data_IF_698161318114
#
_entry.id   IF_698161318114
#
_cell.length_a   1.000
_cell.length_b   1.000
_cell.length_c   1.000
_cell.angle_alpha   90.00
_cell.angle_beta   90.00
_cell.angle_gamma   90.00
#
_symmetry.space_group_name_H-M   'P 1'
#
loop_
_entity.id
_entity.type
_entity.pdbx_description
1 polymer ?
#
# COMPACT_ATOMS: atom_id res chain seq x y z
N UNK A 1 -37.44 52.93 40.86
CA UNK A 1 -38.42 52.36 41.88
C UNK A 1 -37.44 50.81 42.31
N UNK A 2 -36.91 50.51 43.50
CA UNK A 2 -36.23 49.35 43.79
C UNK A 2 -37.27 48.68 44.06
N UNK A 3 -36.89 47.49 43.35
CA UNK A 3 -37.74 46.50 43.32
C UNK A 3 -37.61 45.77 44.68
N UNK A 4 -39.03 45.47 44.99
CA UNK A 4 -38.83 44.22 46.20
C UNK A 4 -38.38 43.50 46.83
N UNK A 5 -37.09 43.02 47.07
CA UNK A 5 -36.24 41.73 47.42
C UNK A 5 -37.32 41.46 48.52
N UNK A 6 -38.11 40.65 48.19
CA UNK A 6 -39.01 39.75 48.93
C UNK A 6 -37.81 38.44 49.88
N UNK A 7 -37.19 38.69 50.64
CA UNK A 7 -36.73 37.88 51.20
C UNK A 7 -37.56 36.53 52.12
N UNK A 8 -37.58 35.66 50.90
CA UNK A 8 -38.71 34.80 51.27
C UNK A 8 -37.66 34.08 52.07
N UNK A 9 -38.10 33.93 53.57
CA UNK A 9 -37.56 33.55 54.44
C UNK A 9 -37.34 31.71 54.37
N UNK A 10 -36.13 31.25 53.43
CA UNK A 10 -36.16 29.83 52.81
C UNK A 10 -36.71 29.11 54.10
N UNK A 11 -37.14 27.89 53.81
CA UNK A 11 -37.65 27.59 55.27
C UNK A 11 -35.98 26.74 55.45
N UNK A 12 -35.63 26.55 56.97
CA UNK A 12 -34.99 25.75 57.54
C UNK A 12 -34.50 24.30 56.75
N UNK A 13 -35.94 23.60 57.02
CA UNK A 13 -35.43 22.07 56.63
C UNK A 13 -35.13 22.26 54.65
N UNK A 14 -35.28 22.84 53.65
CA UNK A 14 -34.75 23.65 52.46
C UNK A 14 -33.11 23.70 52.86
N UNK A 15 -32.88 24.46 53.63
CA UNK A 15 -31.61 25.43 53.57
C UNK A 15 -30.61 23.67 54.18
N UNK A 16 -31.10 22.93 55.60
CA UNK A 16 -30.85 21.43 55.62
C UNK A 16 -30.51 20.37 54.31
N UNK A 17 -31.77 20.37 53.63
CA UNK A 17 -31.73 19.56 52.81
C UNK A 17 -30.21 19.78 51.51
N UNK A 18 -30.43 21.14 51.58
CA UNK A 18 -29.27 21.76 50.30
C UNK A 18 -27.66 22.01 50.63
N UNK A 19 -27.65 21.81 52.32
CA UNK A 19 -26.29 21.96 52.70
C UNK A 19 -26.08 19.78 53.09
N UNK A 20 -26.65 19.34 53.28
CA UNK A 20 -26.57 17.89 52.74
C UNK A 20 -26.65 17.32 51.24
N UNK A 21 -27.22 17.84 50.30
CA UNK A 21 -26.84 17.66 49.28
C UNK A 21 -25.33 18.11 48.69
N UNK A 22 -25.01 19.41 48.94
CA UNK A 22 -23.52 19.75 48.72
C UNK A 22 -22.82 18.84 49.42
N UNK A 23 -22.79 18.43 50.15
CA UNK A 23 -21.83 17.92 51.43
C UNK A 23 -21.73 16.63 50.38
N UNK A 24 -22.75 16.19 50.42
CA UNK A 24 -22.53 14.69 49.30
C UNK A 24 -22.27 14.60 48.27
N UNK A 25 -22.11 16.08 47.62
CA UNK A 25 -21.55 16.35 45.93
C UNK A 25 -20.03 16.06 46.41
N UNK A 26 -19.42 16.42 47.31
CA UNK A 26 -18.10 16.57 48.30
C UNK A 26 -17.29 17.45 46.82
N UNK A 27 -16.21 17.15 47.08
CA UNK A 27 -14.93 17.38 45.77
C UNK A 27 -15.07 15.58 44.90
N UNK A 28 -15.17 16.09 43.79
CA UNK A 28 -15.10 15.02 42.58
C UNK A 28 -14.55 13.80 42.67
N UNK A 29 -13.51 13.82 43.61
CA UNK A 29 -12.56 12.56 42.97
C UNK A 29 -12.48 11.63 44.36
N UNK A 30 -13.77 11.17 45.25
CA UNK A 30 -13.58 10.21 45.82
C UNK A 30 -14.85 8.95 45.31
N UNK A 31 -14.00 7.50 45.02
CA UNK A 31 -15.02 6.89 44.85
C UNK A 31 -16.30 6.01 45.71
N UNK A 32 -17.22 6.47 45.06
CA UNK A 32 -18.26 6.02 45.88
C UNK A 32 -19.42 7.29 46.40
N UNK A 33 -18.78 8.76 45.69
CA UNK A 33 -19.23 9.80 46.50
C UNK A 33 -20.58 9.81 45.94
N UNK A 34 -20.85 9.78 44.63
CA UNK A 34 -21.94 9.54 44.01
C UNK A 34 -22.85 9.13 44.32
N UNK A 35 -22.60 7.72 45.29
CA UNK A 35 -23.05 6.79 45.85
C UNK A 35 -23.97 7.63 46.95
N UNK A 36 -23.68 8.21 47.41
CA UNK A 36 -23.97 8.97 48.91
C UNK A 36 -24.58 9.77 48.79
N UNK A 37 -24.07 10.90 47.32
CA UNK A 37 -25.03 11.60 46.84
C UNK A 37 -26.56 11.23 46.49
N UNK A 38 -26.31 10.01 45.75
CA UNK A 38 -27.76 9.14 45.33
C UNK A 38 -28.86 9.13 46.28
N UNK A 39 -27.86 8.54 47.47
CA UNK A 39 -28.80 7.97 48.48
C UNK A 39 -29.17 9.32 48.97
N UNK A 40 -28.85 10.38 49.08
CA UNK A 40 -29.02 12.07 49.89
C UNK A 40 -30.06 12.42 49.12
N UNK A 41 -30.10 12.18 47.88
CA UNK A 41 -31.22 12.44 46.87
C UNK A 41 -32.49 11.60 46.62
N UNK A 42 -32.16 10.52 46.93
CA UNK A 42 -33.57 9.24 47.48
C UNK A 42 -34.14 9.88 48.14
N UNK A 43 -33.68 10.28 49.50
CA UNK A 43 -34.24 10.07 50.86
C UNK A 43 -34.61 11.75 50.55
N UNK A 44 -34.09 12.55 50.50
CA UNK A 44 -34.79 13.92 50.43
C UNK A 44 -35.57 14.13 49.38
N UNK A 45 -35.13 14.38 48.27
CA UNK A 45 -35.99 14.48 46.92
C UNK A 45 -36.78 13.18 46.01
N UNK A 46 -37.74 12.45 47.13
CA UNK A 46 -38.32 11.14 46.00
C UNK A 46 -38.82 11.62 44.39
N UNK A 47 -39.37 12.60 44.43
CA UNK A 47 -39.92 12.88 43.79
C UNK A 47 -39.21 13.52 41.99
N UNK A 48 -37.92 13.38 42.50
CA UNK A 48 -37.24 13.79 41.41
C UNK A 48 -36.79 12.64 40.81
N UNK A 49 -36.58 11.39 41.39
CA UNK A 49 -36.44 9.82 41.28
C UNK A 49 -37.92 9.35 40.50
N UNK A 50 -38.69 9.81 40.93
CA UNK A 50 -39.73 9.12 39.89
C UNK A 50 -40.05 8.88 38.13
N UNK A 51 -40.29 8.04 38.29
CA UNK A 51 -40.85 7.91 36.70
C UNK A 51 -41.62 9.37 36.25
N UNK A 52 -40.62 9.99 35.13
CA UNK A 52 -41.61 10.84 34.54
C UNK A 52 -40.98 12.12 34.94
N UNK A 53 -41.42 13.10 34.67
CA UNK A 53 -41.20 14.71 35.19
C UNK A 53 -41.87 14.90 36.45
N UNK A 54 -41.58 15.67 37.56
CA UNK A 54 -42.07 15.90 38.28
C UNK A 54 -43.13 17.15 38.08
N UNK A 55 -44.32 16.87 38.82
CA UNK A 55 -45.49 17.88 38.62
C UNK A 55 -44.70 19.40 39.16
N UNK A 56 -44.96 20.60 38.97
CA UNK A 56 -44.96 21.89 39.15
C UNK A 56 -45.02 22.30 40.79
N UNK A 57 -46.58 21.60 40.81
CA UNK A 57 -47.12 21.40 42.65
C UNK A 57 -45.95 20.58 43.38
N UNK A 58 -45.15 19.10 42.80
CA UNK A 58 -44.29 18.24 43.47
C UNK A 58 -42.87 19.48 43.94
N UNK A 59 -42.42 20.27 43.08
CA UNK A 59 -41.49 20.66 42.59
C UNK A 59 -41.94 21.63 43.81
N UNK A 60 -42.60 22.72 43.77
CA UNK A 60 -42.79 23.58 44.66
C UNK A 60 -42.94 23.64 46.07
N UNK A 61 -43.69 21.88 46.76
CA UNK A 61 -43.72 21.53 47.79
C UNK A 61 -41.90 21.27 48.41
N UNK A 62 -41.35 20.36 47.22
CA UNK A 62 -40.38 20.56 47.79
C UNK A 62 -39.01 21.28 48.03
N UNK A 63 -38.15 20.58 48.69
CA UNK A 63 -36.62 21.63 48.92
C UNK A 63 -36.45 22.41 47.55
N UNK A 64 -36.45 22.03 46.46
CA UNK A 64 -36.08 22.44 45.38
C UNK A 64 -36.73 23.65 45.21
N UNK A 65 -38.14 24.04 44.93
CA UNK A 65 -38.83 24.78 44.81
C UNK A 65 -38.81 26.10 46.13
N UNK A 66 -38.50 25.15 47.61
CA UNK A 66 -38.48 26.41 48.78
C UNK A 66 -37.17 26.81 48.36
N UNK A 67 -36.43 26.71 48.09
CA UNK A 67 -34.81 27.55 47.62
C UNK A 67 -35.08 28.70 46.09
N UNK A 68 -36.06 28.61 45.42
CA UNK A 68 -36.77 29.44 44.58
C UNK A 68 -36.76 29.09 43.44
N UNK A 69 -35.90 27.46 43.04
CA UNK A 69 -35.86 27.16 41.50
C UNK A 69 -37.32 26.70 41.38
N UNK A 70 -37.52 26.12 39.72
CA UNK A 70 -38.27 25.99 38.80
C UNK A 70 -38.38 24.47 38.55
N UNK A 71 -37.14 23.77 38.60
CA UNK A 71 -37.13 22.76 38.21
C UNK A 71 -35.59 22.25 38.61
N UNK A 72 -35.22 20.79 38.81
CA UNK A 72 -34.73 20.56 39.26
C UNK A 72 -33.31 20.46 38.59
N UNK A 73 -33.40 20.54 36.77
CA UNK A 73 -31.97 20.83 36.32
C UNK A 73 -31.48 22.38 36.72
N UNK A 74 -32.78 23.44 36.93
CA UNK A 74 -32.24 24.82 36.96
C UNK A 74 -31.33 24.65 38.51
N UNK A 75 -31.89 24.01 39.30
CA UNK A 75 -30.87 23.47 40.72
C UNK A 75 -29.52 23.10 40.55
N UNK A 76 -29.67 21.87 39.87
CA UNK A 76 -28.44 21.65 39.55
C UNK A 76 -27.03 22.47 38.32
N UNK A 77 -27.77 23.28 37.48
CA UNK A 77 -27.20 23.49 37.07
C UNK A 77 -26.46 25.55 37.60
N UNK A 78 -27.59 25.99 38.41
CA UNK A 78 -27.07 27.02 39.18
C UNK A 78 -26.30 27.05 39.98
N UNK A 79 -25.34 28.07 40.07
CA UNK A 79 -24.00 28.45 40.77
C UNK A 79 -24.52 28.42 42.35
N UNK A 80 -23.29 27.68 43.05
CA UNK A 80 -23.81 27.60 44.66
C UNK A 80 -24.03 29.06 45.65
N UNK A 81 -23.74 30.25 44.79
CA UNK A 81 -23.58 31.52 45.22
C UNK A 81 -25.46 32.04 45.66
N UNK A 82 -26.04 31.63 44.53
CA UNK A 82 -27.66 31.50 44.37
C UNK A 82 -28.07 30.08 45.05
N UNK A 83 -27.44 29.19 46.28
CA UNK A 83 -28.00 27.80 46.57
C UNK A 83 -28.48 26.71 45.60
N UNK A 84 -27.70 27.11 44.35
CA UNK A 84 -27.79 26.00 43.39
C UNK A 84 -26.39 24.89 43.45
N UNK A 85 -26.15 24.19 42.80
CA UNK A 85 -25.38 23.05 43.02
C UNK A 85 -24.22 23.05 41.89
N UNK A 86 -23.99 24.23 41.42
CA UNK A 86 -22.77 24.19 40.57
C UNK A 86 -22.30 23.18 39.46
N UNK A 87 -23.23 21.81 38.90
CA UNK A 87 -22.76 20.63 38.49
C UNK A 87 -23.25 20.56 37.15
N UNK A 88 -22.94 19.40 36.77
CA UNK A 88 -23.50 19.33 35.27
C UNK A 88 -24.69 18.58 34.79
N UNK A 89 -26.00 18.30 34.56
CA UNK A 89 -27.08 17.64 34.39
C UNK A 89 -26.90 16.55 33.43
N UNK A 90 -25.64 16.56 32.73
CA UNK A 90 -25.51 15.52 32.06
C UNK A 90 -25.01 14.74 32.62
N UNK A 91 -23.69 14.95 34.02
CA UNK A 91 -23.41 13.75 34.66
C UNK A 91 -24.52 13.28 36.25
N UNK A 92 -25.52 14.61 36.43
CA UNK A 92 -26.40 13.63 36.78
C UNK A 92 -27.48 12.73 36.11
N UNK A 93 -27.82 13.20 34.96
CA UNK A 93 -28.80 12.02 34.18
C UNK A 93 -27.71 10.17 34.43
N UNK A 94 -26.17 10.19 34.08
CA UNK A 94 -25.32 9.11 34.30
C UNK A 94 -25.73 8.52 35.28
N UNK A 95 -25.11 9.09 36.74
CA UNK A 95 -25.40 9.14 37.94
C UNK A 95 -26.66 8.43 38.09
N UNK A 96 -27.85 8.91 37.72
CA UNK A 96 -29.41 8.57 37.68
C UNK A 96 -29.70 6.68 37.47
N UNK A 97 -28.60 7.17 35.92
CA UNK A 97 -28.91 5.75 35.47
C UNK A 97 -28.42 4.31 36.17
N UNK A 98 -27.11 4.90 36.81
CA UNK A 98 -26.22 3.96 37.25
C UNK A 98 -26.95 3.93 38.49
N UNK A 99 -27.52 4.45 39.34
CA UNK A 99 -28.30 4.42 40.40
C UNK A 99 -29.26 3.89 40.22
N UNK A 100 -30.36 3.46 38.88
CA UNK A 100 -31.15 2.59 38.96
C UNK A 100 -30.78 1.31 38.79
N UNK A 101 -29.73 0.84 38.32
CA UNK A 101 -28.95 -0.50 38.24
C UNK A 101 -28.87 -1.02 39.97
N UNK A 102 -27.98 0.48 40.82
CA UNK A 102 -27.65 -0.23 41.97
C UNK A 102 -29.35 0.09 43.16
N UNK A 103 -29.62 0.11 42.73
CA UNK A 103 -31.31 -0.10 43.40
C UNK A 103 -31.75 -1.20 42.73
N UNK A 104 -31.49 -2.05 41.70
CA UNK A 104 -32.06 -3.55 41.33
C UNK A 104 -30.49 -4.25 41.85
N UNK A 105 -29.62 -3.95 41.83
CA UNK A 105 -28.40 -4.82 42.22
C UNK A 105 -27.90 -4.09 43.30
N UNK A 106 -28.26 -4.24 44.79
CA UNK A 106 -28.06 -3.51 46.17
C UNK A 106 -26.28 -3.81 46.34
N UNK A 107 -26.07 -5.48 46.00
CA UNK A 107 -24.40 -5.81 46.08
C UNK A 107 -23.75 -4.52 45.90
N UNK A 108 -24.14 -4.08 44.90
CA UNK A 108 -22.90 -2.55 44.05
C UNK A 108 -22.86 -1.36 44.76
N UNK A 109 -23.58 -1.29 45.83
CA UNK A 109 -23.27 -0.31 47.09
C UNK A 109 -22.20 -0.22 47.81
N UNK A 110 -21.60 -1.81 48.14
CA UNK A 110 -20.28 -2.30 48.89
C UNK A 110 -19.00 -1.80 47.63
N UNK A 111 -19.50 -1.96 46.50
CA UNK A 111 -18.69 -1.72 45.84
C UNK A 111 -17.39 -0.70 45.25
N UNK A 112 -16.28 -0.63 44.91
CA UNK A 112 -15.45 1.01 44.78
C UNK A 112 -15.89 1.03 43.21
N UNK A 113 -17.28 0.88 42.52
CA UNK A 113 -17.49 1.09 41.25
C UNK A 113 -17.66 2.51 40.76
N UNK A 114 -17.54 3.20 39.97
CA UNK A 114 -17.88 4.58 39.47
C UNK A 114 -19.22 4.68 38.72
N UNK A 115 -20.05 5.26 38.64
CA UNK A 115 -21.18 5.50 37.72
C UNK A 115 -20.97 5.09 36.42
N UNK A 116 -19.75 5.76 35.77
CA UNK A 116 -19.58 5.31 34.14
C UNK A 116 -18.87 3.56 33.92
N UNK A 117 -18.81 2.97 35.23
CA UNK A 117 -18.31 1.26 35.26
C UNK A 117 -19.50 0.95 35.65
N UNK A 118 -20.30 1.20 36.13
CA UNK A 118 -21.88 0.41 36.17
C UNK A 118 -22.45 0.63 35.15
N UNK A 119 -22.78 1.78 34.34
CA UNK A 119 -23.36 1.93 33.33
C UNK A 119 -22.75 0.90 31.92
N UNK A 120 -21.24 1.08 31.90
CA UNK A 120 -21.06 0.20 30.98
C UNK A 120 -21.07 -1.08 31.44
N UNK A 121 -21.15 -2.00 32.51
CA UNK A 121 -21.40 -3.20 32.95
C UNK A 121 -23.17 -3.41 32.37
N UNK A 122 -23.63 -2.36 33.00
CA UNK A 122 -25.07 -2.93 32.59
C UNK A 122 -25.87 -2.82 31.21
N UNK A 123 -24.53 -2.16 30.22
CA UNK A 123 -24.88 -1.47 28.65
C UNK A 123 -24.25 -3.01 28.20
N UNK A 124 -22.83 -3.71 29.09
CA UNK A 124 -22.51 -4.73 27.99
C UNK A 124 -23.20 -5.93 28.19
N UNK A 125 -23.53 -5.83 29.91
CA UNK A 125 -24.78 -7.52 29.95
C UNK A 125 -25.57 -7.25 28.53
N UNK A 126 -26.73 -6.35 28.33
CA UNK A 126 -27.52 -5.86 27.74
C UNK A 126 -26.87 -6.24 25.86
N UNK A 127 -26.34 -5.40 25.28
CA UNK A 127 -25.65 -5.72 24.43
C UNK A 127 -25.03 -7.22 24.16
N UNK A 128 -24.41 -8.12 24.94
CA UNK A 128 -24.01 -9.28 24.73
C UNK A 128 -25.23 -10.67 25.18
N UNK A 129 -26.15 -10.05 25.98
CA UNK A 129 -27.86 -10.77 26.28
C UNK A 129 -27.54 -11.63 27.24
N UNK A 130 -26.32 -11.11 28.27
CA UNK A 130 -25.78 -11.77 29.44
C UNK A 130 -27.10 -11.44 30.70
N UNK A 131 -27.14 -11.93 31.50
CA UNK A 131 -27.69 -11.62 32.66
C UNK A 131 -26.61 -10.80 33.79
N UNK A 132 -27.23 -10.01 34.08
CA UNK A 132 -26.61 -8.84 35.08
C UNK A 132 -25.77 -9.29 36.26
N UNK A 133 -24.58 -9.61 36.25
CA UNK A 133 -24.50 -10.37 37.62
C UNK A 133 -24.87 -10.25 39.24
N UNK A 134 -25.21 -11.32 39.67
CA UNK A 134 -26.03 -10.99 41.05
C UNK A 134 -24.94 -10.82 42.53
N UNK A 135 -23.56 -10.81 42.24
CA UNK A 135 -22.70 -10.88 43.37
C UNK A 135 -21.54 -10.35 42.55
N UNK A 136 -20.12 -9.63 43.49
CA UNK A 136 -19.04 -9.39 43.31
C UNK A 136 -18.00 -10.71 42.86
N UNK A 137 -18.25 -11.76 43.12
CA UNK A 137 -17.90 -12.95 42.32
C UNK A 137 -18.25 -13.65 40.91
N UNK A 138 -19.58 -13.24 40.77
CA UNK A 138 -19.67 -13.16 39.45
C UNK A 138 -19.97 -11.91 38.13
N UNK A 139 -18.90 -10.75 39.10
CA UNK A 139 -18.75 -9.82 38.17
C UNK A 139 -17.42 -10.15 37.66
N UNK A 140 -16.39 -10.70 38.89
CA UNK A 140 -15.13 -10.72 39.11
C UNK A 140 -14.66 -12.23 37.65
N UNK A 141 -15.59 -13.48 37.73
CA UNK A 141 -15.69 -14.13 36.68
C UNK A 141 -16.07 -13.76 35.39
N UNK A 142 -16.79 -12.83 34.81
CA UNK A 142 -17.13 -12.25 33.76
C UNK A 142 -16.12 -11.34 33.48
N UNK A 143 -15.27 -10.49 34.17
CA UNK A 143 -13.98 -9.75 33.95
C UNK A 143 -13.45 -10.53 33.80
N UNK A 144 -12.93 -11.87 34.11
CA UNK A 144 -11.73 -12.71 33.66
C UNK A 144 -12.03 -13.19 32.27
N UNK A 145 -13.34 -13.70 32.46
CA UNK A 145 -13.45 -14.31 30.74
C UNK A 145 -13.23 -13.85 29.76
N UNK A 146 -13.74 -12.17 29.82
CA UNK A 146 -13.37 -11.36 29.12
C UNK A 146 -12.19 -10.93 28.55
N UNK A 147 -11.16 -10.85 29.60
CA UNK A 147 -9.66 -10.70 29.98
C UNK A 147 -9.41 -11.92 28.98
N UNK A 148 -9.96 -13.23 29.41
CA UNK A 148 -9.18 -14.29 28.57
C UNK A 148 -9.77 -14.53 27.51
N UNK A 149 -10.60 -13.89 26.96
CA UNK A 149 -11.46 -14.28 25.33
C UNK A 149 -10.53 -12.81 24.19
N UNK A 150 -10.16 -12.00 25.27
CA UNK A 150 -9.44 -10.46 24.50
C UNK A 150 -8.14 -11.62 24.17
N UNK A 151 -7.79 -11.82 24.93
CA UNK A 151 -5.98 -12.69 24.88
C UNK A 151 -6.17 -13.80 24.15
N UNK A 152 -7.14 -14.62 23.82
CA UNK A 152 -7.12 -15.62 22.88
C UNK A 152 -7.44 -15.36 21.60
N UNK A 153 -8.18 -14.22 21.65
CA UNK A 153 -7.99 -13.41 20.18
C UNK A 153 -6.92 -12.93 19.92
N UNK A 154 -6.23 -12.30 20.57
CA UNK A 154 -4.81 -11.55 19.90
C UNK A 154 -4.22 -12.42 19.93
N UNK A 155 -4.13 -13.58 20.83
CA UNK A 155 -3.09 -14.85 20.24
C UNK A 155 -3.29 -15.54 18.92
N UNK A 156 -4.58 -15.56 18.54
CA UNK A 156 -5.03 -15.91 17.46
C UNK A 156 -4.84 -15.36 16.00
N UNK A 157 -5.26 -14.19 16.52
CA UNK A 157 -4.90 -13.05 15.72
C UNK A 157 -2.94 -13.12 14.98
N UNK A 158 -2.33 -13.06 16.31
CA UNK A 158 -0.97 -13.08 15.71
C UNK A 158 -0.36 -14.31 15.10
N UNK A 159 -1.27 -15.40 15.45
CA UNK A 159 -0.65 -17.05 15.05
C UNK A 159 -0.77 -17.22 13.39
N UNK A 160 -1.89 -16.13 13.22
CA UNK A 160 -2.74 -16.01 11.72
C UNK A 160 -1.68 -14.72 11.13
N UNK A 161 -0.88 -14.16 11.71
CA UNK A 161 -0.06 -12.92 11.09
C UNK A 161 1.28 -13.61 10.95
N UNK A 162 1.49 -14.37 11.66
CA UNK A 162 3.08 -15.32 11.74
C UNK A 162 3.32 -16.12 10.43
N UNK A 163 1.72 -16.97 10.64
CA UNK A 163 1.53 -17.96 9.36
C UNK A 163 1.81 -17.45 7.84
N UNK A 164 0.85 -16.09 8.00
CA UNK A 164 0.96 -15.01 6.89
C UNK A 164 2.18 -14.62 6.71
N UNK A 165 3.43 -14.33 7.42
CA UNK A 165 4.05 -13.47 7.30
C UNK A 165 5.06 -15.03 6.40
N UNK A 166 5.04 -16.12 7.06
CA UNK A 166 5.86 -17.16 6.99
C UNK A 166 5.66 -17.79 5.55
N UNK A 167 4.31 -17.83 5.14
CA UNK A 167 3.93 -17.78 3.67
C UNK A 167 4.26 -16.76 2.42
N UNK A 168 4.61 -15.87 3.15
CA UNK A 168 5.11 -14.45 2.25
C UNK A 168 6.70 -14.47 1.89
N UNK A 169 7.40 -15.17 2.70
CA UNK A 169 8.47 -15.16 3.01
C UNK A 169 9.27 -16.05 2.39
N UNK A 170 8.14 -17.44 2.52
CA UNK A 170 8.25 -18.43 1.37
C UNK A 170 8.46 -18.14 -0.21
N UNK A 171 7.35 -17.45 -0.30
CA UNK A 171 7.14 -17.33 -1.87
C UNK A 171 8.29 -15.19 -2.08
N UNK A 172 8.43 -15.07 -1.20
CA UNK A 172 9.93 -14.12 -1.91
C UNK A 172 11.20 -14.70 -2.15
N UNK A 173 11.43 -15.55 -1.13
CA UNK A 173 12.65 -16.58 -1.47
C UNK A 173 12.26 -17.39 -2.89
N UNK A 174 10.82 -18.01 -3.10
CA UNK A 174 10.66 -18.65 -4.72
C UNK A 174 10.99 -17.56 -5.73
N UNK A 175 10.50 -16.12 -5.11
CA UNK A 175 10.46 -15.09 -6.19
C UNK A 175 12.34 -14.83 -6.86
N UNK A 176 12.69 -14.62 -5.11
CA UNK A 176 14.20 -14.72 -5.76
C UNK A 176 15.02 -15.34 -6.55
N UNK A 177 14.94 -16.71 -6.23
CA UNK A 177 15.46 -17.68 -6.82
C UNK A 177 15.29 -17.96 -8.44
N UNK A 178 13.97 -17.24 -8.30
CA UNK A 178 13.42 -17.43 -9.84
C UNK A 178 14.10 -16.24 -10.96
N UNK A 179 14.24 -15.13 -10.18
CA UNK A 179 14.89 -13.64 -10.27
C UNK A 179 16.60 -14.06 -10.98
N UNK A 180 17.00 -15.10 -10.38
CA UNK A 180 18.68 -15.43 -10.21
C UNK A 180 18.39 -16.40 -10.99
N UNK A 181 17.86 -17.69 -11.12
CA UNK A 181 18.05 -18.37 -12.72
C UNK A 181 17.43 -17.52 -13.90
N UNK A 182 16.57 -16.57 -13.88
CA UNK A 182 16.14 -15.99 -15.32
C UNK A 182 17.60 -14.91 -15.23
N UNK A 183 18.32 -14.76 -14.38
CA UNK A 183 19.29 -13.30 -15.03
C UNK A 183 20.22 -13.97 -15.51
N UNK A 184 20.53 -15.47 -14.88
CA UNK A 184 21.66 -16.40 -15.32
C UNK A 184 21.49 -17.06 -16.75
N UNK A 185 20.08 -17.09 -17.10
CA UNK A 185 19.56 -17.45 -18.20
C UNK A 185 20.19 -16.35 -19.36
N UNK A 186 19.34 -14.79 -18.73
CA UNK A 186 19.87 -13.69 -19.74
C UNK A 186 21.10 -13.64 -19.70
N UNK A 187 22.02 -13.53 -18.71
CA UNK A 187 23.78 -13.57 -19.62
C UNK A 187 24.21 -14.79 -20.25
N UNK A 188 23.64 -15.83 -20.22
CA UNK A 188 24.13 -17.41 -21.29
C UNK A 188 23.49 -16.63 -22.50
N UNK A 189 22.30 -15.76 -22.65
CA UNK A 189 21.29 -15.89 -23.75
C UNK A 189 22.53 -14.18 -24.42
N UNK A 190 23.17 -13.52 -23.85
CA UNK A 190 23.93 -12.34 -23.95
C UNK A 190 25.44 -12.77 -24.64
N UNK A 191 25.88 -14.03 -23.66
CA UNK A 191 27.39 -14.76 -23.97
C UNK A 191 26.82 -14.99 -25.41
N UNK A 192 26.07 -15.88 -25.69
CA UNK A 192 25.58 -16.89 -27.09
C UNK A 192 25.44 -15.50 -28.19
N UNK A 193 24.89 -14.58 -27.92
CA UNK A 193 24.43 -13.30 -29.25
C UNK A 193 25.79 -13.15 -29.35
N UNK A 194 27.09 -12.72 -28.66
CA UNK A 194 27.67 -11.99 -29.03
C UNK A 194 28.70 -13.10 -29.86
N UNK A 195 28.86 -14.74 -29.31
CA UNK A 195 29.68 -15.59 -30.37
C UNK A 195 29.00 -15.88 -31.45
N UNK A 196 27.70 -15.70 -31.99
CA UNK A 196 26.93 -15.49 -33.32
C UNK A 196 27.37 -14.15 -34.25
N UNK A 197 27.43 -12.98 -33.48
CA UNK A 197 27.87 -11.74 -33.65
C UNK A 197 29.32 -12.09 -34.50
N UNK A 198 30.23 -12.78 -33.57
CA UNK A 198 31.62 -12.92 -33.97
C UNK A 198 32.03 -14.31 -35.45
N UNK A 199 31.03 -15.08 -35.44
CA UNK A 199 30.94 -15.85 -36.27
C UNK A 199 30.22 -14.72 -37.41
N UNK A 200 29.43 -14.22 -37.32
CA UNK A 200 28.62 -13.47 -38.34
C UNK A 200 29.98 -12.98 -38.93
N UNK A 201 30.59 -12.01 -38.31
CA UNK A 201 32.31 -11.19 -38.86
C UNK A 201 32.90 -12.02 -38.90
N UNK A 202 33.68 -12.98 -39.04
CA UNK A 202 34.14 -13.91 -39.64
C UNK A 202 34.07 -14.49 -40.89
N UNK A 203 32.09 -14.40 -41.04
CA UNK A 203 31.92 -15.19 -42.26
C UNK A 203 31.89 -14.18 -43.38
N UNK A 204 31.88 -13.11 -42.80
CA UNK A 204 31.98 -12.06 -43.63
C UNK A 204 32.93 -11.54 -44.32
N UNK A 205 33.95 -11.74 -43.68
CA UNK A 205 35.32 -11.77 -43.97
C UNK A 205 35.84 -12.60 -45.00
N UNK A 206 35.38 -14.05 -44.80
CA UNK A 206 35.42 -14.83 -45.87
C UNK A 206 34.75 -14.62 -46.93
N UNK A 207 33.45 -14.03 -46.92
CA UNK A 207 33.14 -13.71 -48.22
C UNK A 207 33.65 -12.71 -49.17
N UNK A 208 34.11 -12.12 -48.38
CA UNK A 208 35.41 -10.52 -48.63
C UNK A 208 36.34 -11.33 -49.82
N UNK A 209 37.30 -12.44 -48.52
CA UNK A 209 38.32 -12.57 -49.69
C UNK A 209 37.65 -13.34 -51.04
N UNK A 210 36.27 -14.19 -50.65
CA UNK A 210 35.90 -15.20 -51.91
C UNK A 210 35.75 -14.05 -52.81
N UNK A 211 35.03 -13.00 -52.95
CA UNK A 211 34.41 -12.01 -53.63
C UNK A 211 36.08 -11.52 -54.49
N UNK A 212 36.84 -11.33 -53.43
CA UNK A 212 38.36 -11.03 -54.11
C UNK A 212 39.43 -11.68 -55.03
N UNK A 213 38.79 -13.07 -53.98
CA UNK A 213 39.22 -13.81 -55.73
C UNK A 213 38.59 -14.28 -56.69
N UNK A 214 37.35 -14.15 -56.41
CA UNK A 214 36.29 -14.45 -57.91
C UNK A 214 36.62 -13.07 -58.94
N UNK A 215 37.04 -12.12 -58.38
CA UNK A 215 37.48 -10.86 -59.03
C UNK A 215 38.78 -11.15 -59.70
N UNK A 216 40.14 -12.00 -59.29
CA UNK A 216 41.18 -12.16 -59.98
C UNK A 216 40.65 -12.88 -60.77
N UNK A 217 39.95 -14.27 -60.51
CA UNK A 217 39.70 -15.02 -61.42
C UNK A 217 39.07 -14.82 -63.23
N UNK A 218 38.01 -13.68 -62.63
CA UNK A 218 37.62 -12.85 -64.14
C UNK A 218 38.71 -12.09 -64.51
N UNK A 219 39.35 -11.61 -64.09
CA UNK A 219 40.54 -10.37 -64.50
C UNK A 219 41.47 -11.75 -65.16
N UNK A 220 41.99 -12.87 -65.17
CA UNK A 220 42.74 -14.02 -65.46
C UNK A 220 42.02 -14.61 -66.53
N UNK A 221 40.61 -14.53 -66.85
CA UNK A 221 40.08 -15.07 -67.66
C UNK A 221 40.11 -14.28 -68.92
N UNK A 222 39.99 -12.96 -68.39
CA UNK A 222 40.54 -12.00 -69.37
C UNK A 222 41.41 -11.92 -70.37
N UNK A 223 42.91 -11.96 -69.58
CA UNK A 223 44.20 -12.14 -69.59
C UNK A 223 44.31 -13.62 -71.07
N UNK A 224 43.83 -14.65 -70.40
CA UNK A 224 44.26 -15.68 -71.25
C UNK A 224 42.97 -15.41 -72.47
N UNK A 225 42.11 -14.96 -72.75
CA UNK A 225 41.30 -14.71 -73.57
C UNK A 225 41.93 -13.78 -74.46
N UNK A 226 42.74 -12.69 -74.13
CA UNK A 226 43.62 -11.62 -74.66
C UNK A 226 45.06 -12.73 -75.22
N UNK A 227 45.78 -13.45 -74.42
CA UNK A 227 46.44 -13.79 -74.79
C UNK A 227 46.03 -15.01 -76.31
N UNK A 228 44.92 -15.96 -75.69
CA UNK A 228 44.21 -16.77 -76.83
C UNK A 228 44.32 -16.28 -77.76
N UNK A 229 43.77 -15.05 -78.32
CA UNK A 229 43.73 -13.87 -79.46
C UNK A 229 44.71 -13.61 -80.36
N UNK A 230 45.33 -13.07 -78.95
CA UNK A 230 47.15 -12.97 -79.68
C UNK A 230 47.84 -14.13 -80.39
N UNK A 231 47.69 -15.61 -79.35
CA UNK A 231 48.24 -16.80 -80.00
C UNK A 231 47.74 -16.93 -81.32
N UNK A 232 46.31 -16.82 -81.45
CA UNK A 232 45.62 -16.86 -83.00
C UNK A 232 45.78 -16.21 -83.70
N UNK A 233 46.43 -14.78 -83.48
CA UNK A 233 46.59 -13.59 -84.28
C UNK A 233 48.18 -14.04 -84.91
N UNK A 234 49.07 -14.82 -83.89
CA UNK A 234 50.60 -14.94 -84.45
C UNK A 234 50.71 -16.13 -85.11
N UNK A 235 49.56 -17.24 -85.16
CA UNK A 235 49.71 -18.42 -85.85
C UNK A 235 48.81 -18.14 -87.13
N UNK A 236 48.00 -17.11 -87.58
CA UNK A 236 47.71 -16.78 -88.78
C UNK A 236 48.75 -16.05 -89.69
N UNK A 237 49.33 -15.39 -88.81
CA UNK A 237 50.59 -14.63 -88.97
C UNK A 237 51.94 -15.29 -89.85
N UNK A 238 52.17 -16.29 -88.64
CA UNK A 238 53.13 -17.44 -89.32
C UNK A 238 52.51 -18.22 -90.89
N UNK A 239 51.36 -18.70 -90.56
CA UNK A 239 50.64 -18.99 -91.51
C UNK A 239 50.75 -18.48 -92.87
N UNK A 240 50.38 -16.64 -92.74
CA UNK A 240 50.78 -15.89 -93.82
C UNK A 240 52.03 -15.86 -94.71
N UNK A 241 53.29 -15.72 -93.62
CA UNK A 241 54.30 -15.74 -93.86
C UNK A 241 55.15 -17.15 -94.42
N UNK A 242 54.89 -18.27 -94.14
CA UNK A 242 54.83 -19.74 -94.26
C UNK A 242 54.47 -19.32 -96.26
N UNK A 243 52.94 -19.25 -96.35
CA UNK A 243 52.30 -19.06 -97.74
C UNK A 243 53.22 -18.17 -98.25
N UNK A 244 53.97 -16.57 -98.07
CA UNK A 244 54.89 -16.26 -98.56
C UNK A 244 56.06 -16.49 -99.05
N UNK A 245 56.67 -17.37 -98.44
CA UNK A 245 57.89 -18.39 -98.46
C UNK A 245 57.75 -19.72 -99.33
N UNK A 246 56.37 -20.13 -99.56
CA UNK A 246 56.43 -20.95 -100.46
C UNK A 246 56.20 -20.28 -102.08
N UNK A 247 55.95 -18.58 -101.85
CA UNK A 247 55.82 -18.80 -103.45
C UNK A 247 57.51 -18.52 -103.86
N UNK A 248 57.30 -19.03 -105.21
CA UNK A 248 58.81 -19.56 -106.23
C UNK A 248 59.63 -18.55 -106.52
N UNK A 249 60.07 -18.11 -106.31
CA UNK A 249 61.42 -16.97 -106.80
C UNK A 249 61.02 -16.76 -108.38
N UNK A 250 61.05 -15.99 -109.19
CA UNK A 250 60.54 -15.07 -110.29
C UNK A 250 62.01 -15.95 -110.88
N UNK A 251 61.87 -16.47 -111.88
CA UNK A 251 63.15 -16.80 -112.64
C UNK A 251 63.50 -15.57 -113.51
N UNK A 252 64.73 -15.46 -112.86
CA UNK A 252 65.73 -14.19 -113.55
C UNK A 252 65.79 -14.15 -115.00
N UNK A 253 64.83 -13.12 -115.90
CA UNK A 253 65.07 -13.56 -117.23
C UNK A 253 65.98 -13.36 -117.89
N UNK A 254 66.21 -14.71 -118.94
CA UNK A 254 66.98 -15.44 -119.91
C UNK A 254 67.29 -14.04 -120.84
N UNK A 255 67.82 -13.44 -120.36
CA UNK A 255 68.75 -12.69 -121.70
C UNK A 255 68.44 -13.25 -123.17
N UNK A 256 67.92 -12.20 -123.85
CA UNK A 256 67.47 -12.62 -125.40
C UNK A 256 69.24 -12.98 -125.94
N UNK A 257 69.14 -13.71 -127.69
CA UNK A 257 70.28 -13.77 -127.97
C UNK A 257 70.78 -12.63 -128.50
N UNK A 258 69.79 -11.24 -128.50
CA UNK A 258 70.59 -10.08 -128.82
C UNK A 258 71.25 -9.56 -128.34
N UNK A 259 70.90 -9.31 -126.75
CA UNK A 259 71.83 -8.75 -125.67
C UNK A 259 73.43 -9.78 -125.78
N UNK A 260 73.49 -10.88 -126.12
CA UNK A 260 74.54 -11.51 -126.14
C UNK A 260 75.63 -10.86 -127.53
N UNK A 261 74.64 -10.70 -128.47
CA UNK A 261 75.63 -10.36 -129.92
C UNK A 261 75.93 -8.50 -129.72
N UNK A 262 74.98 -7.95 -128.72
CA UNK A 262 75.93 -6.22 -128.44
C UNK A 262 76.79 -6.86 -127.46
N UNK A 263 77.25 -7.20 -126.68
CA UNK A 263 78.38 -7.90 -125.92
C UNK A 263 79.46 -8.16 -126.65
N UNK A 264 79.49 -8.20 -127.88
CA UNK A 264 80.59 -9.07 -128.68
C UNK A 264 81.07 -7.47 -129.75
N UNK A 265 80.15 -6.88 -130.54
CA UNK A 265 80.26 -5.64 -131.18
C UNK A 265 80.87 -4.07 -129.86
N UNK A 266 80.84 -4.72 -128.83
CA UNK A 266 81.65 -3.41 -127.97
C UNK A 266 83.37 -3.87 -127.87
N UNK A 267 83.68 -5.03 -128.24
CA UNK A 267 85.13 -5.55 -128.53
C UNK A 267 85.59 -5.86 -129.60
N UNK A 268 85.59 -4.84 -130.53
CA UNK A 268 85.36 -4.04 -131.74
C UNK A 268 84.40 -4.97 -132.89
#
# INVERSE_FOLDING_TARGET
>A
MPGHQMTMLIPPAARAAYDQLVAALGTENTPGQWMAFMRTVTRLLPDVLSSGRPSKEAIQRCPIGQLGFSSWQEMIEAPTDVSGLGWNFSAWKAWRRAWSVVQAYPWLETQPLTSSEVNTLALDCKRDDLPFPQSAEELETLRQARKDAQEQRRSESVQALTLRAETAEKALQEATARISALSAQSDQAIAHVRDLVDELAALKAKMQTVNHDQEKVTQLAEQVGSLKAQAAALTTERDRWKKEAEKPEKPLPRLSRWEHLQAFFRGQ
#
